data_IF_419639538837
#
_entry.id   IF_419639538837
#
_cell.length_a   1.000
_cell.length_b   1.000
_cell.length_c   1.000
_cell.angle_alpha   90.00
_cell.angle_beta   90.00
_cell.angle_gamma   90.00
#
_symmetry.space_group_name_H-M   'P 1'
#
loop_
_entity.id
_entity.type
_entity.pdbx_description
1 polymer ?
#
# COMPACT_ATOMS: atom_id res chain seq x y z
N UNK A 1 21.37 4.60 -29.18
CA UNK A 1 19.79 4.44 -29.05
C UNK A 1 19.69 5.07 -27.80
N UNK A 2 18.64 6.18 -27.65
CA UNK A 2 18.04 6.53 -26.19
C UNK A 2 17.75 5.60 -25.42
N UNK A 3 18.20 5.66 -24.05
CA UNK A 3 17.73 4.75 -23.08
C UNK A 3 16.78 5.32 -22.70
N UNK A 4 15.68 4.96 -22.19
CA UNK A 4 14.85 4.79 -21.38
C UNK A 4 14.90 5.73 -20.41
N UNK A 5 13.86 6.43 -20.04
CA UNK A 5 14.44 7.50 -18.83
C UNK A 5 14.08 7.44 -17.94
N UNK A 6 14.52 6.28 -16.70
CA UNK A 6 13.20 6.17 -15.37
C UNK A 6 12.17 6.95 -14.75
N UNK A 7 12.69 8.02 -15.01
CA UNK A 7 11.68 9.05 -14.67
C UNK A 7 10.70 9.45 -15.40
N UNK A 8 10.63 9.67 -16.85
CA UNK A 8 9.51 9.38 -17.88
C UNK A 8 8.79 8.00 -17.67
N UNK A 9 9.16 7.10 -17.38
CA UNK A 9 8.63 5.81 -17.48
C UNK A 9 7.67 6.33 -15.79
N UNK A 10 8.27 6.03 -15.12
CA UNK A 10 7.81 6.32 -13.37
C UNK A 10 6.42 7.57 -13.56
N UNK A 11 6.83 8.66 -14.22
CA UNK A 11 5.52 9.94 -14.34
C UNK A 11 4.56 9.09 -14.97
N UNK A 12 5.02 8.53 -16.32
CA UNK A 12 3.16 7.96 -17.33
C UNK A 12 2.89 6.93 -16.33
N UNK A 13 3.46 6.38 -15.79
CA UNK A 13 3.02 5.24 -15.30
C UNK A 13 1.96 5.68 -13.44
N UNK A 14 2.54 7.08 -12.92
CA UNK A 14 1.81 7.65 -12.12
C UNK A 14 0.54 7.98 -13.08
N UNK A 15 0.46 8.59 -13.82
CA UNK A 15 -0.30 9.60 -14.57
C UNK A 15 -1.66 8.58 -14.53
N UNK A 16 -1.32 6.98 -15.52
CA UNK A 16 -1.86 6.37 -15.73
C UNK A 16 -2.66 5.91 -13.86
N UNK A 17 -2.14 5.84 -13.46
CA UNK A 17 -2.42 5.54 -11.96
C UNK A 17 -3.59 6.48 -11.47
N UNK A 18 -3.34 7.71 -11.49
CA UNK A 18 -3.96 8.52 -11.15
C UNK A 18 -5.44 8.81 -11.68
N UNK A 19 -5.64 8.25 -13.09
CA UNK A 19 -6.44 8.35 -14.14
C UNK A 19 -7.78 6.99 -13.36
N UNK A 20 -7.43 6.55 -12.59
CA UNK A 20 -7.93 5.19 -12.03
C UNK A 20 -8.76 5.72 -10.59
N UNK A 21 -7.98 6.86 -10.06
CA UNK A 21 -8.66 7.09 -8.84
C UNK A 21 -9.89 8.18 -8.81
N UNK A 22 -10.71 7.24 -7.91
CA UNK A 22 -11.54 8.27 -7.65
C UNK A 22 -11.04 9.39 -6.45
N UNK A 23 -11.44 11.06 -6.93
CA UNK A 23 -11.29 11.90 -6.23
C UNK A 23 -10.01 12.76 -6.81
N UNK A 24 -9.44 14.19 -5.98
CA UNK A 24 -8.32 14.55 -6.43
C UNK A 24 -7.17 13.94 -5.60
N UNK A 25 -6.53 13.32 -6.62
CA UNK A 25 -5.31 12.88 -6.61
C UNK A 25 -4.24 13.71 -7.17
N UNK A 26 -2.72 13.90 -6.25
CA UNK A 26 -1.88 15.21 -6.86
C UNK A 26 -1.34 15.27 -7.87
N UNK A 27 -0.65 16.07 -8.63
CA UNK A 27 0.05 15.18 -9.60
C UNK A 27 1.51 14.97 -9.79
N UNK A 28 2.11 14.36 -10.82
CA UNK A 28 3.49 14.12 -10.29
C UNK A 28 4.80 15.49 -9.61
N UNK A 29 4.20 16.41 -10.27
CA UNK A 29 5.23 17.18 -9.41
C UNK A 29 5.00 17.87 -8.47
N UNK A 30 3.67 17.58 -7.64
CA UNK A 30 3.21 17.91 -6.09
C UNK A 30 3.48 16.62 -5.45
N UNK A 31 3.90 15.93 -6.02
CA UNK A 31 4.39 14.35 -5.01
C UNK A 31 5.79 14.93 -4.72
N UNK A 32 6.17 14.60 -3.25
CA UNK A 32 7.50 14.40 -2.13
C UNK A 32 8.54 13.97 -3.56
N UNK A 33 9.64 14.23 -3.16
CA UNK A 33 10.52 14.18 -3.92
C UNK A 33 11.05 12.31 -3.11
N UNK A 34 10.69 11.40 -2.23
CA UNK A 34 10.53 10.53 -1.89
C UNK A 34 9.48 9.96 -2.19
N UNK A 35 8.30 10.01 -2.58
CA UNK A 35 6.90 9.84 -3.50
C UNK A 35 7.34 9.35 -4.65
N UNK A 36 7.66 10.58 -5.18
CA UNK A 36 8.23 10.59 -6.91
C UNK A 36 9.54 9.08 -6.46
N UNK A 37 10.50 8.62 -5.73
CA UNK A 37 11.74 8.07 -6.26
C UNK A 37 10.92 6.26 -5.67
N UNK A 38 9.86 6.82 -4.57
CA UNK A 38 9.12 5.27 -4.52
C UNK A 38 8.41 4.74 -5.97
N UNK A 39 8.05 5.43 -6.88
CA UNK A 39 7.78 4.87 -8.64
C UNK A 39 8.89 5.30 -9.43
N UNK A 40 10.31 5.44 -8.80
CA UNK A 40 11.37 5.36 -9.84
C UNK A 40 11.61 4.01 -9.07
N UNK A 41 11.69 3.77 -8.13
CA UNK A 41 12.07 2.31 -7.88
C UNK A 41 11.19 1.20 -8.21
N UNK A 42 10.26 1.41 -8.54
CA UNK A 42 8.94 0.50 -9.08
C UNK A 42 9.28 0.34 -10.54
N UNK A 43 9.81 1.20 -11.12
CA UNK A 43 9.95 1.27 -12.54
C UNK A 43 11.09 0.45 -12.80
N UNK A 44 12.86 0.76 -12.11
CA UNK A 44 14.07 0.28 -12.20
C UNK A 44 13.84 -1.18 -12.02
N UNK A 45 12.81 -2.06 -11.18
CA UNK A 45 12.73 -3.34 -11.81
C UNK A 45 12.57 -3.70 -12.74
N UNK A 46 12.11 -2.83 -13.67
CA UNK A 46 11.70 -3.26 -15.98
C UNK A 46 12.90 -3.18 -16.44
N UNK A 47 13.61 -4.42 -16.20
CA UNK A 47 14.91 -4.88 -17.51
C UNK A 47 15.00 -4.06 -18.20
N UNK A 48 13.45 -3.99 -19.09
CA UNK A 48 14.06 -3.88 -20.61
C UNK A 48 12.75 -3.19 -21.35
N UNK A 49 12.36 -2.53 -21.94
CA UNK A 49 11.08 -2.37 -22.56
C UNK A 49 10.28 -2.99 -23.13
N UNK A 50 11.17 -3.82 -23.44
CA UNK A 50 10.31 -5.51 -24.39
C UNK A 50 9.59 -6.14 -23.07
N UNK A 51 10.17 -5.81 -21.79
CA UNK A 51 9.56 -6.80 -20.69
C UNK A 51 8.46 -5.92 -20.03
N UNK A 52 8.00 -4.81 -20.35
CA UNK A 52 6.60 -4.53 -20.01
C UNK A 52 5.59 -4.68 -20.99
N UNK A 53 5.52 -5.77 -20.39
CA UNK A 53 3.69 -5.95 -20.70
C UNK A 53 2.70 -5.44 -19.62
N UNK A 54 2.30 -4.31 -20.46
CA UNK A 54 1.48 -3.17 -19.92
C UNK A 54 0.02 -3.55 -19.24
N UNK A 55 -0.41 -5.14 -19.09
CA UNK A 55 -1.08 -5.28 -18.97
C UNK A 55 -2.17 -4.93 -18.02
N UNK A 56 -1.06 -4.85 -16.81
CA UNK A 56 -1.76 -4.42 -15.19
C UNK A 56 -1.29 -3.02 -14.66
N UNK A 57 -0.65 -2.08 -15.86
CA UNK A 57 -0.71 -0.46 -15.31
C UNK A 57 0.38 -0.24 -14.45
N UNK A 58 0.46 0.69 -13.65
CA UNK A 58 1.88 0.85 -12.34
C UNK A 58 2.11 -0.60 -11.62
N UNK A 59 3.50 -0.88 -11.81
CA UNK A 59 3.52 -2.02 -10.89
C UNK A 59 3.54 -1.63 -9.35
N UNK A 60 2.98 -2.19 -8.98
CA UNK A 60 2.96 -2.04 -7.42
C UNK A 60 3.49 -2.67 -6.42
N UNK A 61 4.40 -1.83 -5.37
CA UNK A 61 5.40 -2.67 -4.45
C UNK A 61 4.32 -3.64 -3.26
N UNK A 62 4.81 -4.64 -3.23
CA UNK A 62 4.50 -5.65 -2.25
C UNK A 62 4.42 -5.20 -1.07
N UNK A 63 3.41 -5.05 -0.45
CA UNK A 63 3.07 -5.60 1.07
C UNK A 63 3.38 -6.64 1.78
N UNK A 64 4.27 -6.54 2.46
CA UNK A 64 5.18 -7.92 3.33
C UNK A 64 4.65 -7.87 4.55
N UNK A 65 3.59 -8.21 5.20
CA UNK A 65 3.38 -8.42 7.06
C UNK A 65 3.26 -9.60 7.45
N UNK A 66 3.45 -9.50 8.78
CA UNK A 66 3.41 -10.80 9.36
C UNK A 66 2.01 -10.96 10.84
N UNK A 67 0.99 -11.35 10.74
CA UNK A 67 0.07 -11.34 11.46
C UNK A 67 0.15 -13.18 12.14
N UNK A 68 -0.29 -12.73 13.18
CA UNK A 68 -0.59 -14.50 14.03
C UNK A 68 0.51 -15.76 13.54
N UNK A 69 1.99 -14.92 13.67
CA UNK A 69 2.76 -15.99 13.07
C UNK A 69 3.22 -16.46 11.55
N UNK A 70 2.46 -15.74 10.60
CA UNK A 70 2.17 -15.90 9.54
C UNK A 70 2.93 -14.93 8.79
N UNK A 71 3.32 -14.85 7.43
CA UNK A 71 3.55 -13.78 6.65
C UNK A 71 2.60 -13.78 5.23
N UNK A 72 2.18 -12.79 5.32
CA UNK A 72 1.14 -12.36 3.76
C UNK A 72 1.95 -11.64 2.86
N UNK A 73 1.67 -11.61 1.93
CA UNK A 73 2.55 -10.52 0.82
C UNK A 73 0.49 -10.51 0.19
N UNK A 74 0.99 -9.15 -0.05
CA UNK A 74 -0.23 -8.52 -0.63
C UNK A 74 0.43 -7.30 -1.77
N UNK A 75 -0.31 -7.81 -3.43
CA UNK A 75 0.19 -6.69 -4.04
C UNK A 75 -1.07 -5.74 -4.44
N UNK A 76 -2.11 -6.04 -3.89
CA UNK A 76 -3.35 -5.36 -4.48
C UNK A 76 -4.13 -4.37 -3.09
N UNK A 77 -4.68 -3.82 -2.81
CA UNK A 77 -5.67 -3.35 -2.03
C UNK A 77 -6.25 -4.63 -0.86
N UNK A 78 -6.00 -4.73 0.32
CA UNK A 78 -7.26 -5.74 0.88
C UNK A 78 -7.49 -4.83 2.15
N UNK A 79 -8.71 -5.74 2.45
CA UNK A 79 -8.87 -5.38 4.22
C UNK A 79 -8.53 -6.27 5.12
N UNK A 80 -8.55 -5.73 6.33
CA UNK A 80 -8.38 -6.25 7.75
C UNK A 80 -9.51 -6.41 8.69
N UNK A 81 -10.10 -7.65 9.11
CA UNK A 81 -11.54 -7.54 10.00
C UNK A 81 -11.71 -9.23 10.15
N UNK A 82 -12.40 -9.14 11.27
CA UNK A 82 -13.05 -10.97 11.29
C UNK A 82 -13.26 -11.41 10.00
N UNK A 83 -14.00 -10.58 8.93
CA UNK A 83 -14.40 -10.98 7.99
C UNK A 83 -13.46 -10.40 6.43
N UNK A 84 -12.06 -9.73 6.72
CA UNK A 84 -11.26 -9.60 5.73
C UNK A 84 -9.88 -10.78 6.15
N UNK A 85 -8.63 -10.57 4.91
CA UNK A 85 -7.54 -11.14 3.96
C UNK A 85 -6.76 -11.23 5.29
N UNK A 86 -6.99 -10.50 6.74
CA UNK A 86 -5.87 -10.38 7.56
C UNK A 86 -7.31 -10.26 8.81
N UNK A 87 -6.47 -10.88 10.22
CA UNK A 87 -7.49 -11.18 11.34
C UNK A 87 -8.78 -11.69 11.34
N UNK A 88 -8.65 -12.61 10.52
CA UNK A 88 -10.14 -13.41 10.00
C UNK A 88 -10.49 -14.45 11.23
N UNK A 89 -11.36 -14.34 11.78
CA UNK A 89 -12.04 -14.97 13.00
C UNK A 89 -11.75 -14.16 14.16
N UNK A 90 -10.84 -13.52 14.19
CA UNK A 90 -10.82 -12.31 15.49
C UNK A 90 -12.09 -12.01 15.93
N UNK A 91 -12.65 -12.15 17.22
CA UNK A 91 -14.29 -12.15 17.65
C UNK A 91 -13.70 -10.21 18.00
N UNK A 92 -12.96 -9.32 18.41
CA UNK A 92 -12.71 -8.63 18.21
C UNK A 92 -12.50 -7.30 17.40
N UNK A 93 -12.50 -8.39 16.07
CA UNK A 93 -12.35 -7.38 15.20
C UNK A 93 -13.70 -7.13 14.50
N UNK A 94 -14.04 -5.73 14.26
CA UNK A 94 -15.19 -5.89 13.27
C UNK A 94 -15.39 -6.69 11.90
N UNK A 95 -16.20 -6.57 11.16
CA UNK A 95 -16.36 -7.68 9.82
C UNK A 95 -15.02 -7.27 8.59
N UNK A 96 -15.27 -5.65 8.42
CA UNK A 96 -14.23 -5.35 7.80
C UNK A 96 -13.79 -3.48 8.82
N UNK A 97 -12.81 -4.20 9.04
CA UNK A 97 -12.30 -3.26 10.31
C UNK A 97 -11.53 -2.05 10.14
N UNK A 98 -10.32 -2.90 9.17
CA UNK A 98 -9.12 -1.59 8.04
C UNK A 98 -9.12 -2.02 7.06
N UNK A 99 -8.65 -0.79 6.22
CA UNK A 99 -8.36 -1.34 4.69
C UNK A 99 -6.68 -0.97 4.53
N UNK A 100 -6.30 -1.85 3.97
CA UNK A 100 -4.74 -1.28 3.60
C UNK A 100 -4.63 -1.41 2.26
N UNK A 101 -4.31 0.13 1.17
CA UNK A 101 -4.15 0.73 0.25
C UNK A 101 -3.08 1.59 -0.45
N UNK A 102 -2.59 1.09 -1.21
CA UNK A 102 -1.66 1.57 -1.95
C UNK A 102 -2.20 2.98 -2.77
N UNK A 103 -1.37 3.64 -2.64
CA UNK A 103 -1.84 5.41 -3.03
C UNK A 103 -0.53 6.45 -3.00
N UNK A 104 -0.25 7.12 -4.16
CA UNK A 104 0.63 8.47 -3.77
C UNK A 104 2.26 7.15 -3.79
N UNK A 105 2.64 6.30 -4.15
CA UNK A 105 3.58 5.72 -3.97
C UNK A 105 3.51 4.94 -2.92
N UNK A 106 3.11 4.69 -1.76
CA UNK A 106 2.95 4.36 -0.61
C UNK A 106 2.05 3.18 0.17
N UNK A 107 2.00 2.82 0.96
CA UNK A 107 0.71 1.84 1.32
C UNK A 107 0.69 2.76 3.09
N UNK A 108 -0.94 2.71 3.02
CA UNK A 108 -1.67 3.21 3.95
C UNK A 108 -2.44 2.14 4.65
N UNK A 109 -2.76 2.56 5.67
CA UNK A 109 -3.43 1.49 6.59
C UNK A 109 -4.96 2.79 6.93
N UNK A 110 -5.97 2.57 6.43
CA UNK A 110 -7.75 2.87 7.22
C UNK A 110 -8.39 2.42 8.27
N UNK A 111 -8.78 2.83 8.83
CA UNK A 111 -9.81 2.42 10.07
C UNK A 111 -11.14 2.59 9.33
N UNK A 112 -12.32 1.43 9.33
CA UNK A 112 -13.75 1.55 8.51
C UNK A 112 -14.19 1.53 9.29
N UNK A 113 -14.76 2.84 10.24
CA UNK A 113 -15.41 3.41 11.73
C UNK A 113 -15.27 1.52 12.42
N UNK A 114 -14.27 1.20 13.11
CA UNK A 114 -14.43 -0.21 13.44
C UNK A 114 -14.62 0.03 14.97
N UNK A 115 -15.36 -0.71 15.66
CA UNK A 115 -16.21 -0.52 17.06
C UNK A 115 -14.87 -0.32 18.04
N UNK A 116 -13.91 -0.98 18.16
CA UNK A 116 -12.84 -1.26 19.34
C UNK A 116 -11.07 -0.18 18.71
N UNK A 117 -11.49 0.22 17.49
CA UNK A 117 -10.43 1.16 16.54
C UNK A 117 -9.59 0.56 16.31
N UNK A 118 -8.65 0.87 15.58
CA UNK A 118 -7.26 0.67 14.78
C UNK A 118 -5.88 1.24 15.60
N UNK A 119 -5.03 0.58 15.62
CA UNK A 119 -3.81 1.40 16.19
C UNK A 119 -2.84 0.91 15.99
N UNK A 120 -2.23 2.27 15.69
CA UNK A 120 -0.73 1.91 14.88
C UNK A 120 0.19 2.56 15.82
N UNK A 121 1.06 1.79 15.95
CA UNK A 121 2.33 1.48 17.35
C UNK A 121 1.74 2.27 18.56
N UNK A 122 0.64 1.66 19.43
CA UNK A 122 0.11 2.09 20.27
C UNK A 122 -1.07 2.83 20.29
N UNK A 123 -0.68 3.80 19.03
CA UNK A 123 -1.67 4.86 18.81
C UNK A 123 -3.18 5.27 18.39
N UNK A 124 -4.22 5.30 18.35
CA UNK A 124 -5.46 4.54 18.02
C UNK A 124 -5.66 6.12 16.71
N UNK A 125 -5.70 5.55 15.55
CA UNK A 125 -5.75 5.86 14.30
C UNK A 125 -7.18 7.10 14.41
N UNK A 126 -7.83 7.89 13.43
CA UNK A 126 -8.74 9.13 12.93
C UNK A 126 -8.48 9.06 11.59
N UNK A 127 -7.46 9.03 10.73
CA UNK A 127 -7.22 8.83 9.78
C UNK A 127 -6.45 8.09 9.15
N UNK A 128 -6.16 8.22 7.71
CA UNK A 128 -5.05 6.99 7.01
C UNK A 128 -4.23 7.28 7.54
N UNK A 129 -3.13 6.73 7.62
CA UNK A 129 -1.87 6.35 7.47
C UNK A 129 -1.13 5.78 7.20
N UNK A 130 0.45 6.21 6.79
CA UNK A 130 1.05 5.65 6.17
C UNK A 130 1.83 4.33 6.78
N UNK A 131 2.23 3.39 6.06
CA UNK A 131 2.70 2.12 6.46
C UNK A 131 4.47 2.58 6.23
N UNK A 132 5.09 1.80 7.22
CA UNK A 132 6.83 2.07 7.17
C UNK A 132 7.14 0.66 7.76
N UNK A 133 8.13 0.16 7.70
CA UNK A 133 8.48 -1.15 7.55
C UNK A 133 9.24 -0.81 9.12
N UNK A 134 8.97 -2.14 10.22
CA UNK A 134 8.28 -2.11 11.66
C UNK A 134 7.02 -1.33 12.28
N UNK A 135 6.64 -0.85 11.37
CA UNK A 135 5.03 -0.54 12.75
C UNK A 135 4.01 -1.72 12.44
N UNK A 136 3.70 -1.64 13.87
CA UNK A 136 3.15 -2.39 14.44
C UNK A 136 1.43 -2.14 14.15
N UNK A 137 0.20 -2.69 13.72
CA UNK A 137 -1.07 -2.19 13.49
C UNK A 137 -1.71 -3.59 14.52
N UNK A 138 -2.08 -3.37 15.60
CA UNK A 138 -3.28 -3.94 16.30
C UNK A 138 -5.24 -3.47 15.79
N UNK A 139 -5.74 -4.92 15.41
CA UNK A 139 -7.02 -5.03 15.15
C UNK A 139 -7.23 -6.31 15.74
N UNK A 140 -8.33 -5.44 16.76
CA UNK A 140 -9.14 -6.23 17.97
C UNK A 140 -7.50 -7.19 18.22
N UNK A 141 -7.46 -8.27 18.75
CA UNK A 141 -6.65 -9.29 19.55
C UNK A 141 -5.34 -9.62 18.40
N UNK A 142 -5.46 -8.91 17.00
CA UNK A 142 -4.34 -9.12 16.39
C UNK A 142 -3.41 -8.17 15.69
N UNK A 143 -1.64 -8.80 15.89
CA UNK A 143 -0.82 -7.67 15.91
C UNK A 143 -0.61 -7.69 14.49
N UNK A 144 -0.20 -7.15 13.12
CA UNK A 144 0.25 -6.70 12.46
C UNK A 144 1.38 -6.14 12.33
N UNK A 145 2.57 -6.56 11.86
CA UNK A 145 3.74 -6.15 11.52
C UNK A 145 4.16 -5.87 10.24
N UNK A 146 4.80 -4.98 9.73
CA UNK A 146 5.28 -4.41 8.70
C UNK A 146 6.09 -5.08 8.37
N UNK A 147 6.69 -5.97 8.14
CA UNK A 147 8.03 -6.57 7.20
C UNK A 147 8.73 -5.84 5.98
N UNK A 148 7.75 -5.52 5.16
CA UNK A 148 7.97 -4.68 3.95
C UNK A 148 7.39 -3.95 3.19
N UNK A 149 7.48 -2.49 3.01
CA UNK A 149 6.76 -2.01 2.30
C UNK A 149 6.84 -1.84 0.43
N UNK A 150 8.18 -2.73 0.31
CA UNK A 150 8.19 -2.80 -1.54
C UNK A 150 9.73 -2.94 -1.73
#
# INVERSE_FOLDING_TARGET
MASIDIEVLARTAYDAYRRTQKGSVPRWDELTPTEQQGWRNAMSAVSSPGDVTLTEGAPTPSLVVQASGETHVFSTDFTAGRQGNLAAGDDHASSHHARFQFAHGYWYVEDLNSTNGTYLNGHRMFSAQRLRKGDKIKIGRTIIVVVSTG
#
